data_IF_382409373593
#
_entry.id   IF_382409373593
#
_cell.length_a   1.000
_cell.length_b   1.000
_cell.length_c   1.000
_cell.angle_alpha   90.00
_cell.angle_beta   90.00
_cell.angle_gamma   90.00
#
_symmetry.space_group_name_H-M   'P 1'
#
loop_
_entity.id
_entity.type
_entity.pdbx_description
1 polymer ?
#
# COMPACT_ATOMS: atom_id res chain seq x y z
N UNK A 1 2.18 -16.54 8.73
CA UNK A 1 2.40 -16.69 7.42
C UNK A 1 2.77 -17.88 6.54
N UNK A 2 1.89 -18.97 6.77
CA UNK A 2 2.42 -20.23 6.18
C UNK A 2 2.27 -20.16 4.39
N UNK A 3 3.28 -19.02 3.90
CA UNK A 3 4.13 -19.40 2.97
C UNK A 3 4.36 -20.87 2.65
N UNK A 4 4.63 -21.39 1.73
CA UNK A 4 4.85 -22.42 1.12
C UNK A 4 6.25 -22.93 0.67
N UNK A 5 6.66 -21.73 0.86
CA UNK A 5 8.06 -21.92 1.00
C UNK A 5 8.51 -21.38 2.18
N UNK A 6 7.53 -21.02 3.52
CA UNK A 6 8.88 -20.86 4.63
C UNK A 6 9.33 -21.36 5.16
N UNK A 7 9.37 -23.32 5.20
CA UNK A 7 10.26 -23.65 4.93
C UNK A 7 12.07 -24.02 4.61
N UNK A 8 12.18 -23.30 3.80
CA UNK A 8 13.45 -22.99 3.18
C UNK A 8 13.77 -21.69 3.65
N UNK A 9 13.29 -20.46 4.71
CA UNK A 9 14.25 -19.66 5.02
C UNK A 9 14.18 -20.47 6.16
N UNK A 10 13.29 -21.06 7.23
CA UNK A 10 13.66 -20.96 8.49
C UNK A 10 14.92 -21.89 8.91
N UNK A 11 15.91 -22.07 8.46
CA UNK A 11 17.30 -22.68 8.47
C UNK A 11 17.57 -21.36 8.94
N UNK A 12 17.76 -20.11 8.47
CA UNK A 12 18.42 -18.96 8.68
C UNK A 12 17.76 -17.98 9.82
N UNK A 13 17.21 -18.42 10.83
CA UNK A 13 16.48 -17.87 11.74
C UNK A 13 15.94 -16.40 11.39
N UNK A 14 16.14 -15.49 12.38
CA UNK A 14 15.60 -13.94 11.85
C UNK A 14 16.19 -13.53 10.40
N UNK A 15 17.48 -13.97 10.07
CA UNK A 15 17.73 -13.34 9.05
C UNK A 15 16.94 -14.12 7.60
N UNK A 16 16.55 -15.03 8.34
CA UNK A 16 15.30 -16.21 7.37
C UNK A 16 14.23 -15.55 7.08
N UNK A 17 13.74 -15.41 8.27
CA UNK A 17 11.95 -14.52 8.44
C UNK A 17 12.55 -12.83 7.40
N UNK A 18 13.32 -12.28 7.72
CA UNK A 18 13.22 -10.97 6.86
C UNK A 18 13.43 -11.38 5.56
N UNK A 19 14.44 -11.83 4.90
CA UNK A 19 14.14 -12.67 3.82
C UNK A 19 12.80 -13.02 3.33
N UNK A 20 12.15 -14.03 3.77
CA UNK A 20 10.82 -14.00 3.47
C UNK A 20 10.21 -13.25 3.45
N UNK A 21 10.19 -12.07 4.02
CA UNK A 21 9.33 -10.52 4.30
C UNK A 21 9.51 -10.11 3.25
N UNK A 22 11.06 -9.72 2.85
CA UNK A 22 11.37 -8.69 1.83
C UNK A 22 11.16 -9.60 0.85
N UNK A 23 11.40 -10.60 0.04
CA UNK A 23 11.68 -11.13 -1.07
C UNK A 23 10.20 -11.82 -1.51
N UNK A 24 9.41 -12.18 -0.88
CA UNK A 24 7.94 -13.14 -0.82
C UNK A 24 6.67 -12.60 -0.70
N UNK A 25 7.13 -12.35 0.55
CA UNK A 25 5.40 -11.57 1.42
C UNK A 25 5.26 -10.32 0.77
N UNK A 26 5.88 -9.27 1.20
CA UNK A 26 6.19 -7.88 0.95
C UNK A 26 5.75 -8.17 -0.40
N UNK A 27 6.58 -8.23 -1.97
CA UNK A 27 6.38 -8.39 -2.98
C UNK A 27 4.60 -8.75 -3.69
N UNK A 28 4.59 -9.82 -3.37
CA UNK A 28 3.55 -10.89 -3.57
C UNK A 28 2.21 -9.52 -3.18
N UNK A 29 1.94 -9.27 -2.19
CA UNK A 29 0.94 -8.90 -1.35
C UNK A 29 0.97 -7.28 -2.08
N UNK A 30 1.85 -6.78 -2.10
CA UNK A 30 1.64 -5.37 -2.41
C UNK A 30 1.60 -5.43 -4.13
N UNK A 31 2.28 -6.40 -4.84
CA UNK A 31 1.86 -6.42 -6.39
C UNK A 31 0.23 -6.49 -6.55
N UNK A 32 -0.41 -7.74 -6.25
CA UNK A 32 -1.72 -8.22 -5.55
C UNK A 32 -2.52 -6.95 -5.42
N UNK A 33 -2.49 -5.83 -4.44
CA UNK A 33 -3.23 -4.73 -3.96
C UNK A 33 -3.08 -3.59 -5.39
N UNK A 34 -1.70 -3.56 -5.99
CA UNK A 34 -1.41 -2.51 -6.82
C UNK A 34 -1.86 -3.17 -8.11
N UNK A 35 -2.31 -4.27 -8.07
CA UNK A 35 -3.14 -4.72 -9.72
C UNK A 35 -4.49 -4.75 -9.67
N UNK A 36 -5.09 -4.91 -8.55
CA UNK A 36 -6.47 -4.68 -8.11
C UNK A 36 -6.51 -3.04 -8.83
N UNK A 37 -6.10 -2.09 -8.02
CA UNK A 37 -5.85 -1.12 -8.52
C UNK A 37 -6.03 -0.42 -10.23
N UNK A 38 -5.06 -1.24 -10.65
CA UNK A 38 -4.35 -1.01 -11.91
C UNK A 38 -5.56 -1.87 -13.02
N UNK A 39 -6.48 -2.43 -12.62
CA UNK A 39 -7.43 -3.43 -13.58
C UNK A 39 -8.54 -2.24 -12.82
N UNK A 40 -8.89 -2.29 -11.88
CA UNK A 40 -10.22 -1.68 -11.59
C UNK A 40 -10.36 -0.21 -11.52
N UNK A 41 -9.44 0.51 -10.75
CA UNK A 41 -9.68 1.46 -11.03
C UNK A 41 -8.67 2.62 -11.85
N UNK A 42 -7.97 2.01 -12.03
CA UNK A 42 -6.92 3.09 -13.28
C UNK A 42 -7.41 2.84 -14.89
N UNK A 43 -8.99 2.08 -15.17
CA UNK A 43 -9.12 2.20 -16.47
C UNK A 43 -10.58 3.04 -16.30
N UNK A 44 -10.65 3.82 -15.14
CA UNK A 44 -12.05 4.36 -14.69
C UNK A 44 -12.07 5.89 -15.64
N UNK A 45 -12.58 6.43 -15.62
CA UNK A 45 -13.49 7.98 -15.76
C UNK A 45 -13.06 8.50 -14.54
N UNK A 46 -13.41 7.42 -13.72
CA UNK A 46 -13.34 8.63 -11.85
C UNK A 46 -11.73 8.43 -11.08
N UNK A 47 -11.28 8.29 -12.02
CA UNK A 47 -9.12 8.11 -11.52
C UNK A 47 -8.82 9.28 -12.52
N UNK A 48 -8.73 10.19 -12.39
CA UNK A 48 -8.82 11.67 -12.75
C UNK A 48 -7.92 12.48 -12.12
N UNK A 49 -7.40 12.67 -11.39
CA UNK A 49 -6.10 12.80 -10.10
C UNK A 49 -5.16 11.83 -9.47
N UNK A 50 -3.68 12.17 -9.62
CA UNK A 50 -2.65 11.49 -8.40
C UNK A 50 -3.16 11.23 -6.96
N UNK A 51 -4.00 12.07 -6.19
CA UNK A 51 -4.50 12.00 -5.03
C UNK A 51 -5.30 10.40 -5.34
N UNK A 52 -6.09 10.40 -6.48
CA UNK A 52 -7.11 9.13 -6.62
C UNK A 52 -6.38 7.76 -6.40
N UNK A 53 -5.24 7.93 -7.25
CA UNK A 53 -4.27 6.65 -7.15
C UNK A 53 -4.08 6.48 -5.67
N UNK A 54 -4.30 7.00 -4.47
CA UNK A 54 -3.56 6.86 -2.83
C UNK A 54 -4.91 6.83 -2.27
N UNK A 55 -6.02 7.22 -2.70
CA UNK A 55 -6.94 6.91 -2.10
C UNK A 55 -8.08 5.30 -2.52
N UNK A 56 -7.42 5.01 -4.03
CA UNK A 56 -7.70 3.31 -4.45
C UNK A 56 -6.88 2.60 -3.71
N UNK A 57 -5.56 3.22 -3.56
CA UNK A 57 -4.71 2.14 -3.01
C UNK A 57 -5.08 1.86 -1.45
N UNK A 58 -5.36 2.64 -0.63
CA UNK A 58 -5.58 2.57 0.70
C UNK A 58 -7.31 1.78 0.56
N UNK A 59 -7.83 2.10 -0.69
CA UNK A 59 -8.94 1.45 -0.38
C UNK A 59 -9.01 -0.72 -0.84
N UNK A 60 -7.95 -0.25 -1.85
CA UNK A 60 -7.16 -1.70 -1.80
C UNK A 60 -6.65 -2.34 -1.36
N UNK A 61 -5.87 -1.80 -0.12
CA UNK A 61 -5.29 -2.10 1.30
C UNK A 61 -6.64 -2.41 2.09
N UNK A 62 -7.86 -1.77 2.38
CA UNK A 62 -8.67 -2.29 3.15
C UNK A 62 -9.31 -3.57 2.89
N UNK A 63 -9.71 -3.83 1.61
CA UNK A 63 -10.38 -5.05 0.90
C UNK A 63 -9.11 -6.35 1.30
N UNK A 64 -8.01 -5.82 1.03
CA UNK A 64 -7.23 -7.04 1.74
C UNK A 64 -7.05 -7.35 2.96
N UNK A 65 -6.82 -6.24 3.55
CA UNK A 65 -6.55 -6.63 5.29
C UNK A 65 -7.98 -7.52 5.50
N UNK A 66 -9.41 -7.25 4.58
CA UNK A 66 -10.03 -7.84 5.45
C UNK A 66 -10.24 -9.64 4.95
N UNK A 67 -9.95 -9.74 3.38
CA UNK A 67 -9.77 -11.08 3.14
C UNK A 67 -8.56 -11.81 4.02
N UNK A 68 -7.18 -10.75 4.22
CA UNK A 68 -6.41 -11.57 4.89
C UNK A 68 -6.63 -12.39 6.32
N UNK A 69 -7.22 -11.52 7.01
CA UNK A 69 -7.96 -11.17 8.62
C UNK A 69 -9.25 -12.67 8.46
N UNK A 70 -9.87 -12.35 7.57
CA UNK A 70 -11.04 -13.60 7.70
C UNK A 70 -10.37 -15.26 7.57
N UNK A 71 -9.07 -15.03 5.96
CA UNK A 71 -8.53 -16.55 6.36
C UNK A 71 -7.54 -16.75 7.21
N UNK A 72 -7.29 -16.05 7.80
CA UNK A 72 -5.89 -16.29 9.11
C UNK A 72 -6.66 -16.65 10.21
N UNK A 73 -7.95 -15.83 10.53
CA UNK A 73 -9.05 -16.45 11.96
C UNK A 73 -9.10 -17.27 11.49
N UNK A 74 -9.68 -17.69 10.43
CA UNK A 74 -10.71 -18.97 10.11
C UNK A 74 -9.31 -20.17 9.78
N UNK A 75 -8.23 -20.35 9.43
CA UNK A 75 -7.29 -21.39 9.82
C UNK A 75 -6.87 -21.51 11.15
N UNK A 76 -6.99 -20.38 11.78
CA UNK A 76 -6.28 -20.76 13.14
C UNK A 76 -7.31 -21.08 14.31
N UNK A 77 -8.40 -21.35 13.55
CA UNK A 77 -9.91 -21.41 14.24
C UNK A 77 -10.23 -22.96 13.87
N UNK A 78 -10.22 -23.36 12.47
CA UNK A 78 -9.76 -24.62 12.09
C UNK A 78 -8.97 -25.88 12.48
N UNK A 79 -7.48 -25.10 12.59
CA UNK A 79 -6.74 -25.91 13.19
C UNK A 79 -6.86 -26.13 14.74
N UNK A 80 -6.77 -25.10 15.63
CA UNK A 80 -7.31 -25.65 17.10
C UNK A 80 -8.42 -26.63 17.22
N UNK A 81 -9.95 -26.43 16.30
CA UNK A 81 -10.74 -27.64 16.32
C UNK A 81 -10.13 -29.01 16.25
N UNK A 82 -9.05 -28.84 15.05
CA UNK A 82 -8.64 -30.33 15.16
C UNK A 82 -7.63 -30.52 16.43
N UNK A 83 -7.27 -29.80 17.26
CA UNK A 83 -6.12 -30.05 18.49
C UNK A 83 -6.66 -30.62 19.79
N UNK A 84 -6.63 -31.14 20.40
CA UNK A 84 -7.37 -31.78 21.86
C UNK A 84 -6.32 -30.75 22.83
N UNK A 85 -7.45 -30.06 23.59
CA UNK A 85 -6.76 -29.07 24.67
C UNK A 85 -6.73 -27.64 24.29
N UNK A 86 -7.25 -27.23 22.66
CA UNK A 86 -7.00 -26.43 22.59
C UNK A 86 -8.91 -25.49 22.22
N UNK A 87 -8.86 -24.61 22.60
CA UNK A 87 -10.38 -24.15 22.73
C UNK A 87 -10.17 -22.80 21.43
N UNK A 88 -11.23 -23.27 20.09
CA UNK A 88 -10.91 -22.70 19.06
C UNK A 88 -11.00 -21.19 19.16
N UNK A 89 -12.31 -20.94 19.84
CA UNK A 89 -12.82 -19.34 20.21
C UNK A 89 -11.90 -18.52 20.42
N UNK A 90 -10.83 -19.13 21.76
CA UNK A 90 -10.10 -18.60 22.40
C UNK A 90 -8.41 -18.08 21.60
N UNK A 91 -7.94 -19.27 20.59
CA UNK A 91 -7.16 -19.18 19.77
C UNK A 91 -7.19 -18.04 18.42
N UNK A 92 -8.76 -18.47 18.19
CA UNK A 92 -9.44 -17.34 17.22
C UNK A 92 -9.02 -16.07 17.73
N UNK A 93 -10.01 -15.45 18.50
CA UNK A 93 -9.68 -13.90 19.40
C UNK A 93 -8.22 -13.83 19.27
N UNK A 94 -7.64 -14.57 20.12
CA UNK A 94 -6.14 -14.18 20.72
C UNK A 94 -5.42 -13.33 18.90
N UNK A 95 -5.53 -14.20 17.76
CA UNK A 95 -5.27 -14.11 16.85
C UNK A 95 -5.62 -12.72 15.99
N UNK A 96 -6.94 -12.70 16.16
CA UNK A 96 -8.02 -11.39 15.79
C UNK A 96 -7.29 -10.38 16.39
N UNK A 97 -7.33 -10.49 17.86
CA UNK A 97 -6.54 -9.03 18.07
C UNK A 97 -5.43 -8.49 18.06
N UNK A 98 -4.12 -9.25 17.95
CA UNK A 98 -3.23 -9.38 17.42
C UNK A 98 -3.38 -8.82 15.45
N UNK A 99 -3.48 -8.95 14.78
CA UNK A 99 -4.64 -8.89 13.45
C UNK A 99 -4.83 -7.46 13.25
N UNK A 100 -6.24 -7.14 14.41
CA UNK A 100 -6.35 -5.37 14.48
C UNK A 100 -5.20 -4.71 14.17
N UNK A 101 -4.43 -4.65 14.75
CA UNK A 101 -3.36 -3.76 14.52
C UNK A 101 -2.41 -3.48 13.00
N UNK A 102 -2.43 -4.68 12.48
CA UNK A 102 -1.95 -5.20 11.24
C UNK A 102 -3.09 -4.33 10.39
N UNK A 103 -4.50 -4.57 10.40
CA UNK A 103 -5.29 -4.10 9.12
C UNK A 103 -4.57 -2.78 8.80
N UNK A 104 -4.47 -1.54 10.00
CA UNK A 104 -4.14 -0.28 9.11
C UNK A 104 -3.07 0.26 8.35
N UNK A 105 -1.89 -1.16 8.30
CA UNK A 105 -0.52 -0.77 7.72
C UNK A 105 -0.86 -1.31 6.24
N UNK A 106 -1.89 -2.13 5.79
CA UNK A 106 -2.06 -2.24 4.56
C UNK A 106 -2.92 -0.81 3.82
N UNK A 107 -3.81 -0.23 4.68
CA UNK A 107 -3.97 0.94 3.96
C UNK A 107 -2.98 1.79 3.75
N UNK A 108 -2.39 2.19 4.40
CA UNK A 108 -1.01 2.88 4.35
C UNK A 108 -0.21 2.56 3.31
N UNK A 109 0.46 1.57 3.53
CA UNK A 109 1.26 0.49 2.25
C UNK A 109 0.75 0.70 1.01
N UNK A 110 -0.67 0.08 0.93
CA UNK A 110 -0.89 0.19 -0.39
C UNK A 110 -1.68 1.83 -1.05
N UNK A 111 -1.72 2.45 -0.34
CA UNK A 111 -1.78 4.29 -0.18
C UNK A 111 -0.14 4.64 -0.85
N UNK A 112 0.48 4.63 -0.70
CA UNK A 112 2.11 4.62 -1.20
C UNK A 112 1.96 3.88 -2.42
N UNK A 113 1.67 2.70 -2.61
CA UNK A 113 1.83 2.06 -4.50
C UNK A 113 0.58 2.90 -5.46
N UNK A 114 -0.48 3.12 -4.86
CA UNK A 114 -1.66 4.11 -5.55
C UNK A 114 -1.07 5.50 -6.16
N UNK A 115 -0.55 5.67 -4.53
CA UNK A 115 0.29 7.18 -5.22
C UNK A 115 0.98 7.25 -6.29
N UNK A 116 1.85 6.48 -6.24
CA UNK A 116 3.32 6.45 -7.06
C UNK A 116 2.35 5.68 -8.74
N UNK A 117 1.13 5.00 -8.73
CA UNK A 117 0.76 4.30 -10.01
C UNK A 117 -0.06 6.10 -10.70
N UNK A 118 -0.83 6.74 -9.19
CA UNK A 118 -1.70 7.87 -10.09
C UNK A 118 -0.49 8.62 -10.60
N UNK A 119 0.37 8.75 -9.60
CA UNK A 119 1.61 9.80 -10.96
C UNK A 119 2.14 9.42 -12.04
N UNK A 120 2.22 8.21 -12.09
CA UNK A 120 2.61 7.49 -13.62
C UNK A 120 1.59 7.29 -14.45
N UNK A 121 0.48 7.78 -14.26
CA UNK A 121 -0.67 7.82 -15.30
C UNK A 121 -0.68 9.60 -15.87
N UNK A 122 -0.05 10.59 -14.87
CA UNK A 122 0.33 12.38 -15.38
C UNK A 122 1.39 12.23 -16.19
N UNK A 123 2.40 11.13 -15.97
CA UNK A 123 3.68 10.85 -16.31
C UNK A 123 4.05 10.10 -17.22
N UNK A 124 3.65 9.82 -18.51
CA UNK A 124 3.32 8.57 -19.65
C UNK A 124 5.36 8.56 -19.71
N UNK A 125 5.89 9.32 -19.99
CA UNK A 125 7.57 9.24 -20.46
C UNK A 125 7.95 8.18 -19.33
N UNK A 126 7.46 8.62 -17.80
CA UNK A 126 8.24 8.06 -16.47
C UNK A 126 7.56 6.71 -16.47
N UNK A 127 6.62 6.35 -17.10
CA UNK A 127 5.52 5.91 -16.47
C UNK A 127 6.42 4.17 -15.60
N UNK A 128 7.23 3.51 -16.62
CA UNK A 128 7.85 2.16 -15.51
C UNK A 128 8.69 2.62 -13.83
N UNK A 129 9.63 3.84 -14.04
CA UNK A 129 10.44 4.04 -13.05
C UNK A 129 9.64 4.55 -11.95
N UNK A 130 8.34 5.02 -12.53
CA UNK A 130 7.78 5.41 -11.38
C UNK A 130 6.73 4.63 -10.21
N UNK A 131 6.09 3.84 -11.25
CA UNK A 131 5.79 2.21 -11.09
C UNK A 131 6.58 1.74 -10.17
N UNK A 132 7.31 1.52 -10.59
CA UNK A 132 8.43 0.63 -9.55
C UNK A 132 9.05 1.16 -8.46
N UNK A 133 9.79 2.47 -8.52
CA UNK A 133 9.32 2.94 -7.23
C UNK A 133 8.52 3.07 -6.41
N UNK A 134 6.82 3.17 -6.43
CA UNK A 134 5.93 2.87 -5.60
C UNK A 134 5.86 1.23 -5.24
N UNK A 135 6.05 0.42 -6.07
CA UNK A 135 6.70 -0.75 -5.35
C UNK A 135 7.29 -1.12 -4.57
N UNK A 136 8.48 -1.13 -5.01
CA UNK A 136 9.50 -0.75 -3.96
C UNK A 136 9.55 0.03 -2.50
N UNK A 137 9.03 1.02 -2.51
CA UNK A 137 8.59 1.83 -1.50
C UNK A 137 7.61 1.42 -0.50
N UNK A 138 6.24 0.49 -1.20
CA UNK A 138 5.14 -0.24 -0.33
C UNK A 138 5.62 -1.54 -0.09
N UNK A 139 6.64 -2.18 -1.08
CA UNK A 139 7.30 -3.88 0.33
C UNK A 139 8.32 -3.45 0.58
N UNK A 140 8.63 -2.51 0.59
CA UNK A 140 9.92 -1.95 2.11
C UNK A 140 9.41 -1.60 3.29
N UNK A 141 7.92 -1.20 3.13
CA UNK A 141 7.48 -0.11 4.25
C UNK A 141 6.38 -1.60 5.00
N UNK A 142 6.20 -2.30 4.11
CA UNK A 142 5.48 -3.26 4.15
C UNK A 142 6.30 -4.51 4.88
N UNK A 143 7.09 -5.23 4.75
CA UNK A 143 8.13 -5.80 5.04
C UNK A 143 8.89 -5.27 6.39
N UNK A 144 9.39 -4.64 6.28
CA UNK A 144 9.91 -3.59 7.36
C UNK A 144 8.87 -3.52 8.38
N UNK A 145 8.22 -3.25 8.48
CA UNK A 145 6.72 -3.47 9.31
C UNK A 145 6.55 -4.99 9.91
N UNK A 146 6.04 -6.11 9.24
CA UNK A 146 6.03 -7.86 9.44
C UNK A 146 7.28 -7.99 10.15
N UNK A 147 8.72 -7.80 9.69
CA UNK A 147 9.83 -8.26 10.27
C UNK A 147 9.55 -7.31 11.75
N UNK A 148 9.56 -6.06 11.68
CA UNK A 148 9.43 -5.52 12.92
C UNK A 148 8.60 -5.66 14.48
N UNK A 149 7.15 -6.47 13.76
CA UNK A 149 5.96 -6.62 14.77
C UNK A 149 6.12 -8.60 14.86
N UNK A 150 7.33 -9.15 14.21
CA UNK A 150 7.42 -10.31 14.57
C UNK A 150 8.93 -10.87 15.18
N UNK A 151 10.11 -9.24 15.58
CA UNK A 151 11.18 -9.55 16.31
C UNK A 151 11.26 -9.01 17.43
N UNK A 152 10.55 -7.73 17.40
CA UNK A 152 10.10 -6.75 18.61
C UNK A 152 9.50 -7.63 20.06
N UNK A 153 8.35 -8.08 19.58
CA UNK A 153 7.50 -8.77 20.99
C UNK A 153 8.39 -9.34 21.55
N UNK A 154 9.57 -10.27 20.82
CA UNK A 154 10.61 -11.16 22.02
C UNK A 154 11.98 -9.85 23.11
N UNK A 155 11.72 -8.64 22.88
CA UNK A 155 12.97 -7.55 22.98
C UNK A 155 11.94 -6.68 23.85
N UNK A 156 10.70 -6.63 23.39
CA UNK A 156 10.14 -4.65 23.77
C UNK A 156 8.92 -5.38 24.80
N UNK A 157 7.87 -5.09 25.79
CA UNK A 157 6.92 -5.22 26.51
C UNK A 157 5.72 -5.32 25.43
N UNK A 158 4.71 -5.28 25.65
CA UNK A 158 3.92 -5.44 24.52
C UNK A 158 3.01 -3.50 24.65
N UNK A 159 3.09 -2.80 25.65
CA UNK A 159 2.92 -1.44 25.89
C UNK A 159 3.82 -0.57 25.07
N UNK A 160 4.92 -0.93 24.78
CA UNK A 160 5.99 -0.52 23.80
C UNK A 160 5.94 -0.64 22.50
N UNK A 161 5.85 -1.96 22.05
CA UNK A 161 5.06 -2.48 20.87
C UNK A 161 3.92 -1.74 19.92
N UNK A 162 2.86 -1.35 20.89
CA UNK A 162 1.61 -0.30 20.53
C UNK A 162 1.98 0.84 20.32
N UNK A 163 3.34 1.34 20.93
CA UNK A 163 3.51 2.88 20.69
C UNK A 163 4.13 2.54 18.92
N UNK A 164 5.13 1.91 19.10
CA UNK A 164 6.43 1.37 18.05
C UNK A 164 4.84 1.52 16.76
N UNK A 165 4.03 0.62 16.75
CA UNK A 165 3.17 0.82 15.72
C UNK A 165 2.27 1.50 15.48
N UNK A 166 1.69 2.27 16.36
CA UNK A 166 1.31 4.06 16.03
C UNK A 166 2.78 4.93 15.38
N UNK A 167 3.27 4.94 16.13
CA UNK A 167 4.67 6.04 15.24
C UNK A 167 5.25 5.52 13.86
N UNK A 168 5.07 3.62 13.80
CA UNK A 168 5.11 3.52 12.35
C UNK A 168 4.29 3.94 11.69
N UNK A 169 3.21 3.70 11.56
CA UNK A 169 2.09 4.30 10.89
C UNK A 169 1.41 5.21 10.64
N UNK A 170 2.09 6.13 11.85
CA UNK A 170 2.02 7.74 11.76
C UNK A 170 2.99 8.71 10.96
N UNK A 171 3.83 8.04 11.06
CA UNK A 171 5.19 8.23 10.13
C UNK A 171 4.99 8.14 8.39
N UNK A 172 5.19 7.27 8.48
CA UNK A 172 4.86 6.87 6.79
C UNK A 172 3.56 7.55 6.29
N UNK A 173 2.08 7.69 7.24
CA UNK A 173 1.11 8.35 6.92
C UNK A 173 1.63 9.46 6.42
N UNK A 174 2.20 10.73 7.77
CA UNK A 174 2.56 11.75 7.41
C UNK A 174 3.43 12.04 6.07
N UNK A 175 4.67 11.31 5.98
CA UNK A 175 5.30 11.44 4.58
C UNK A 175 4.42 11.45 3.35
N UNK A 176 3.47 10.22 3.84
CA UNK A 176 2.33 10.58 2.11
C UNK A 176 1.77 11.28 1.65
N UNK A 177 1.02 11.72 2.82
CA UNK A 177 0.12 13.20 3.16
C UNK A 177 0.83 14.69 2.73
N UNK A 178 1.98 14.50 3.21
CA UNK A 178 2.89 15.59 2.65
C UNK A 178 3.00 15.39 1.26
N UNK A 179 3.42 14.83 0.21
CA UNK A 179 3.59 14.42 -0.82
C UNK A 179 1.97 14.36 -1.34
N UNK A 180 1.12 14.00 -0.87
CA UNK A 180 0.02 14.16 -1.62
C UNK A 180 -0.31 15.82 -1.64
N UNK A 181 -0.37 16.54 -0.61
CA UNK A 181 -0.37 17.80 -0.54
C UNK A 181 0.55 18.69 -1.18
N UNK A 182 1.77 18.55 -0.92
CA UNK A 182 2.82 19.56 -2.40
C UNK A 182 2.20 19.01 -3.16
N UNK A 183 1.61 17.52 -4.27
CA UNK A 183 1.65 17.73 -5.49
C UNK A 183 -0.30 18.39 -5.52
N UNK A 184 -0.96 18.28 -4.74
CA UNK A 184 -2.11 19.41 -4.46
C UNK A 184 -1.82 20.70 -4.73
N UNK A 185 -0.62 20.87 -3.95
CA UNK A 185 -0.70 22.91 -4.58
C UNK A 185 -0.28 22.67 -5.69
N UNK A 186 1.09 22.55 -5.89
CA UNK A 186 1.58 21.93 -7.47
C UNK A 186 0.49 21.78 -8.37
N UNK A 187 -0.61 21.29 -8.73
CA UNK A 187 -1.58 21.16 -9.69
C UNK A 187 -2.47 22.36 -9.57
N UNK A 188 -2.91 23.13 -8.40
CA UNK A 188 -3.31 24.56 -7.92
C UNK A 188 -3.00 25.31 -8.75
N UNK A 189 -1.50 25.99 -8.42
CA UNK A 189 -0.52 26.78 -9.21
C UNK A 189 -0.83 26.64 -10.56
N UNK A 190 -0.39 25.64 -10.61
CA UNK A 190 -0.37 25.59 -12.57
C UNK A 190 -1.30 26.28 -13.29
N UNK A 191 -2.95 25.76 -12.60
CA UNK A 191 -4.10 25.79 -13.53
C UNK A 191 -4.94 26.87 -12.90
N UNK A 192 -4.46 27.86 -11.84
CA UNK A 192 -5.03 29.27 -11.33
C UNK A 192 -4.44 30.14 -11.87
N UNK A 193 -3.21 29.97 -12.82
CA UNK A 193 -2.22 30.78 -13.10
C UNK A 193 -2.69 31.34 -14.42
N UNK A 194 -3.28 30.14 -14.84
CA UNK A 194 -4.32 30.53 -16.27
C UNK A 194 -5.87 30.04 -16.04
N UNK A 195 -5.98 31.82 -15.59
CA UNK A 195 -7.12 32.21 -16.14
C UNK A 195 -6.96 32.87 -17.74
N UNK A 196 -7.96 32.29 -18.52
CA UNK A 196 -8.25 32.98 -19.81
C UNK A 196 -8.91 34.55 -19.27
N UNK A 197 -8.42 35.13 -19.49
CA UNK A 197 -9.16 36.61 -19.13
C UNK A 197 -9.92 36.65 -20.40
N UNK A 198 -11.13 36.12 -20.16
CA UNK A 198 -12.27 36.18 -21.97
C UNK A 198 -13.47 35.33 -21.13
N UNK A 199 -14.66 36.33 -21.00
CA UNK A 199 -15.97 36.21 -20.89
C UNK A 199 -16.67 35.06 -20.22
N UNK A 200 -17.81 35.12 -19.96
CA UNK A 200 -19.09 33.80 -19.25
C UNK A 200 -19.23 32.92 -20.30
N UNK A 201 -18.36 31.69 -20.57
CA UNK A 201 -18.97 30.74 -21.25
C UNK A 201 -17.95 29.37 -21.00
N UNK A 202 -19.12 28.65 -20.85
CA UNK A 202 -18.66 27.20 -19.83
C UNK A 202 -17.70 26.32 -20.12
N UNK A 203 -17.20 25.04 -19.19
CA UNK A 203 -15.87 24.65 -19.58
C UNK A 203 -15.87 23.69 -20.60
N UNK A 204 -15.04 23.95 -21.43
CA UNK A 204 -14.70 22.71 -22.65
C UNK A 204 -13.38 22.64 -22.04
N UNK A 205 -13.40 20.88 -21.83
CA UNK A 205 -12.11 20.59 -21.63
C UNK A 205 -10.95 20.48 -22.94
N UNK A 206 -9.92 20.52 -22.43
CA UNK A 206 -8.64 20.61 -23.57
C UNK A 206 -8.33 19.59 -24.27
N UNK A 207 -8.75 19.52 -25.81
CA UNK A 207 -8.27 18.39 -26.47
C UNK A 207 -6.56 18.28 -26.69
N UNK A 208 -5.99 17.40 -25.72
CA UNK A 208 -4.18 17.63 -26.22
C UNK A 208 -4.30 17.47 -28.13
N UNK A 209 -3.16 18.55 -27.21
CA UNK A 209 -2.15 19.05 -28.90
C UNK A 209 -1.19 18.02 -28.89
N UNK A 210 -1.07 17.24 -29.88
CA UNK A 210 0.44 16.37 -30.27
C UNK A 210 1.65 17.53 -30.60
N UNK A 211 2.43 16.83 -29.93
CA UNK A 211 3.64 17.88 -30.20
C UNK A 211 4.01 17.52 -31.90
N UNK A 212 4.30 18.32 -32.88
CA UNK A 212 4.76 17.95 -33.76
C UNK A 212 6.48 18.36 -33.38
N UNK A 213 7.36 17.70 -33.69
CA UNK A 213 8.52 18.13 -33.90
C UNK A 213 9.07 18.64 -34.85
N UNK A 214 9.27 20.07 -34.83
CA UNK A 214 9.98 20.28 -36.02
C UNK A 214 11.70 20.12 -35.67
N UNK A 215 12.07 19.25 -37.03
CA UNK A 215 13.40 19.09 -37.46
C UNK A 215 13.51 20.60 -37.98
N UNK A 216 14.98 20.71 -38.05
CA UNK A 216 16.38 22.05 -38.00
C UNK A 216 17.80 21.02 -38.07
N UNK A 217 18.02 20.75 -38.52
CA UNK A 217 19.26 21.23 -39.52
C UNK A 217 20.61 20.81 -38.64
#
# INVERSE_FOLDING_TARGET
MNSELGPLFEPFGVVGVVGLYFLVVGPIEEFVKWLAIRVYAYRNDAFQTVVDGAVYGAAAGVGFAAIENVLYIGTVYLEAVGTPGLAPTEAATSVATQRFFVGPGHVVFSAWAGFYLGLARFNPENRGPIIVKGLLIAVFIHALYNTSVTVLPEILPGVALIGFIIVYHGFWFTLLYRKVRSYRELYRARFTGRRPTGGPDGPGAPRGTGIRSRRRR
#
